data_IF_238556738460
#
_entry.id   IF_238556738460
#
_cell.length_a   1.000
_cell.length_b   1.000
_cell.length_c   1.000
_cell.angle_alpha   90.00
_cell.angle_beta   90.00
_cell.angle_gamma   90.00
#
_symmetry.space_group_name_H-M   'P 1'
#
loop_
_entity.id
_entity.type
_entity.pdbx_description
1 polymer ?
#
# COMPACT_ATOMS: atom_id res chain seq x y z
N UNK A 1 -15.97 -9.61 -10.43
CA UNK A 1 -14.74 -9.32 -9.86
C UNK A 1 -13.47 -8.98 -10.65
N UNK A 2 -14.29 -8.63 -11.82
CA UNK A 2 -13.14 -7.70 -12.60
C UNK A 2 -12.68 -5.96 -11.72
N UNK A 3 -13.16 -5.39 -11.28
CA UNK A 3 -13.26 -3.91 -10.56
C UNK A 3 -12.20 -3.89 -9.12
N UNK A 4 -12.25 -5.48 -8.56
CA UNK A 4 -11.65 -5.43 -7.28
C UNK A 4 -10.16 -5.25 -7.71
N UNK A 5 -10.09 -6.21 -8.27
CA UNK A 5 -8.34 -6.19 -9.02
C UNK A 5 -7.79 -5.24 -9.37
N UNK A 6 -8.46 -4.37 -10.34
CA UNK A 6 -7.83 -3.13 -11.57
C UNK A 6 -7.84 -2.11 -10.04
N UNK A 7 -8.95 -2.02 -8.90
CA UNK A 7 -8.59 -1.13 -7.94
C UNK A 7 -7.26 -1.48 -7.25
N UNK A 8 -7.05 -2.76 -6.87
CA UNK A 8 -5.99 -3.30 -6.09
C UNK A 8 -4.75 -3.11 -6.93
N UNK A 9 -4.23 -3.20 -8.05
CA UNK A 9 -2.97 -2.68 -8.91
C UNK A 9 -2.82 -1.35 -8.84
N UNK A 10 -3.81 -0.12 -8.70
CA UNK A 10 -3.69 0.80 -9.07
C UNK A 10 -3.43 1.24 -7.13
N UNK A 11 -3.98 0.86 -6.48
CA UNK A 11 -3.85 1.03 -4.83
C UNK A 11 -2.38 0.59 -4.72
N UNK A 12 -1.66 -0.41 -5.24
CA UNK A 12 -0.19 -0.82 -5.15
C UNK A 12 0.71 0.17 -5.70
N UNK A 13 0.24 0.55 -6.81
CA UNK A 13 1.14 1.52 -7.74
C UNK A 13 1.23 2.92 -7.19
N UNK A 14 0.05 3.33 -6.25
CA UNK A 14 0.22 4.46 -5.83
C UNK A 14 1.09 4.29 -4.30
N UNK A 15 1.09 3.32 -3.83
CA UNK A 15 1.71 3.11 -2.17
C UNK A 15 3.15 2.74 -3.06
N UNK A 16 3.70 1.95 -3.92
CA UNK A 16 4.90 2.29 -4.16
C UNK A 16 5.65 3.59 -4.83
N UNK A 17 4.65 4.96 -4.72
CA UNK A 17 5.39 6.54 -5.29
C UNK A 17 5.13 6.84 -3.97
N UNK A 18 3.78 6.75 -3.38
CA UNK A 18 4.19 7.69 -1.73
C UNK A 18 3.07 7.02 -0.32
N UNK A 19 3.74 6.76 0.62
CA UNK A 19 3.08 6.39 1.98
C UNK A 19 1.35 6.88 1.75
N UNK A 20 0.36 6.17 2.37
CA UNK A 20 -0.53 6.57 2.75
C UNK A 20 -1.03 6.68 3.96
N UNK A 21 -1.90 7.90 4.20
CA UNK A 21 -1.90 8.20 5.76
C UNK A 21 -2.99 7.93 6.05
N UNK A 22 -3.38 7.93 7.34
CA UNK A 22 -4.47 7.56 7.85
C UNK A 22 -6.13 8.74 7.63
N UNK A 23 -6.96 7.83 7.45
CA UNK A 23 -7.62 9.47 7.16
C UNK A 23 -8.82 8.98 8.59
N UNK A 24 -9.26 10.02 8.77
CA UNK A 24 -9.98 10.85 10.10
C UNK A 24 -10.93 9.66 10.34
N UNK A 25 -11.74 9.40 9.36
CA UNK A 25 -12.91 8.82 9.26
C UNK A 25 -12.79 6.93 8.83
N UNK A 26 -11.54 6.93 9.13
CA UNK A 26 -11.27 5.11 8.48
C UNK A 26 -11.11 5.49 7.21
N UNK A 27 -10.30 4.32 6.77
CA UNK A 27 -9.55 3.87 5.33
C UNK A 27 -8.01 4.89 5.54
N UNK A 28 -7.43 4.53 5.01
CA UNK A 28 -6.60 5.52 3.90
C UNK A 28 -6.42 5.84 2.79
N UNK A 29 -5.47 7.09 2.74
CA UNK A 29 -5.45 8.13 2.24
C UNK A 29 -4.05 8.61 0.92
N UNK A 30 -4.31 8.49 -0.23
CA UNK A 30 -2.97 9.23 -0.92
C UNK A 30 -3.20 10.26 -1.65
N UNK A 31 -2.79 11.19 -0.74
CA UNK A 31 -3.12 13.04 -1.21
C UNK A 31 -4.93 13.30 -1.07
N UNK A 32 -5.71 13.31 -2.37
CA UNK A 32 -6.90 12.82 -2.81
C UNK A 32 -7.56 11.85 -2.70
N UNK A 33 -7.24 10.75 -2.93
CA UNK A 33 -7.41 9.44 -3.09
C UNK A 33 -7.65 8.49 -2.01
N UNK A 34 -8.98 7.89 -1.57
CA UNK A 34 -9.11 7.54 -0.46
C UNK A 34 -8.96 5.64 -0.77
N UNK A 35 -8.56 5.09 -0.27
CA UNK A 35 -8.29 3.41 0.00
C UNK A 35 -9.47 3.17 1.26
N UNK A 36 -10.22 1.84 0.83
CA UNK A 36 -11.01 1.38 2.39
C UNK A 36 -9.78 0.42 3.14
N UNK A 37 -9.99 0.71 4.12
CA UNK A 37 -8.98 -0.53 5.38
C UNK A 37 -8.66 -1.94 4.88
N UNK A 38 -10.05 -2.93 4.16
CA UNK A 38 -10.22 -4.03 3.75
C UNK A 38 -8.79 -3.78 2.63
N UNK A 39 -8.64 -3.03 1.69
CA UNK A 39 -8.15 -2.84 0.61
C UNK A 39 -6.82 -3.00 1.19
N UNK A 40 -6.38 -2.19 2.56
CA UNK A 40 -4.96 -2.15 2.75
C UNK A 40 -4.78 -3.25 3.31
N UNK A 41 -6.02 -3.91 4.55
CA UNK A 41 -5.71 -4.92 5.06
C UNK A 41 -5.19 -6.43 4.07
N UNK A 42 -5.64 -6.14 2.92
CA UNK A 42 -5.11 -7.43 1.75
C UNK A 42 -4.10 -6.87 1.42
N UNK A 43 -3.62 -5.81 1.43
CA UNK A 43 -2.00 -5.49 1.09
C UNK A 43 -1.20 -6.13 2.03
N UNK A 44 -1.26 -5.43 3.12
CA UNK A 44 -0.85 -6.27 4.33
C UNK A 44 -0.85 -7.69 4.53
N UNK A 45 -1.94 -8.15 4.21
CA UNK A 45 -1.63 -9.69 4.58
C UNK A 45 -0.83 -10.52 3.14
N UNK A 46 -1.24 -9.64 1.54
CA UNK A 46 -0.25 -9.90 1.06
C UNK A 46 1.28 -9.66 0.84
N UNK A 47 1.57 -9.01 1.72
CA UNK A 47 2.96 -8.59 2.07
C UNK A 47 3.81 -7.55 1.30
N UNK A 48 2.96 -6.64 0.85
CA UNK A 48 3.11 -6.05 0.41
C UNK A 48 2.97 -4.28 0.81
N UNK A 49 2.57 -4.80 1.85
CA UNK A 49 2.37 -2.82 2.63
C UNK A 49 3.08 -3.08 3.84
N UNK A 50 3.31 -2.94 5.03
CA UNK A 50 3.05 -2.66 6.42
C UNK A 50 2.50 -0.77 7.05
N UNK A 51 2.44 -1.17 8.29
CA UNK A 51 1.43 0.16 8.83
C UNK A 51 2.75 0.59 9.42
N UNK A 52 3.28 2.12 9.66
CA UNK A 52 4.46 2.31 10.54
C UNK A 52 4.03 4.03 10.76
N UNK A 53 4.18 3.67 12.09
CA UNK A 53 3.36 4.94 12.83
C UNK A 53 1.74 4.87 12.14
N UNK A 54 1.09 6.30 11.89
CA UNK A 54 0.03 6.38 11.56
C UNK A 54 0.19 6.67 9.55
N UNK A 55 0.96 5.61 8.95
CA UNK A 55 1.55 5.88 7.72
C UNK A 55 1.29 4.41 7.12
N UNK A 56 0.62 4.18 5.96
CA UNK A 56 1.05 2.61 5.19
C UNK A 56 2.12 3.06 4.32
N UNK A 57 3.10 2.16 4.46
CA UNK A 57 4.12 2.25 3.44
C UNK A 57 4.04 0.66 2.61
N UNK A 58 5.00 0.92 1.01
CA UNK A 58 5.10 -0.03 0.59
C UNK A 58 6.53 -1.07 1.39
N UNK A 59 5.93 -2.45 1.29
CA UNK A 59 7.14 -3.69 1.84
C UNK A 59 7.72 -3.19 0.37
N UNK A 60 8.92 -2.61 -0.25
CA UNK A 60 10.00 -2.67 -0.61
C UNK A 60 10.67 -4.04 -0.37
N UNK A 61 10.39 -5.15 -0.80
CA UNK A 61 11.50 -6.39 -1.16
C UNK A 61 12.24 -5.90 -1.35
N UNK A 62 13.67 -5.19 -0.80
CA UNK A 62 14.83 -4.69 -0.66
C UNK A 62 15.28 -6.22 -1.49
N UNK A 63 15.47 -6.17 -3.38
CA UNK A 63 16.15 -6.96 -3.72
C UNK A 63 17.61 -7.51 -3.13
N UNK A 64 17.71 -8.22 -2.29
CA UNK A 64 18.71 -8.92 -2.02
C UNK A 64 19.82 -8.30 -2.69
N UNK A 65 20.77 -6.94 -2.24
CA UNK A 65 21.68 -6.58 -2.47
C UNK A 65 22.62 -7.18 -2.96
N UNK A 66 22.38 -6.98 -4.15
CA UNK A 66 23.37 -8.54 -5.30
C UNK A 66 25.00 -7.75 -5.23
N UNK A 67 25.30 -8.06 -4.28
CA UNK A 67 26.30 -8.18 -3.70
C UNK A 67 27.59 -8.15 -4.89
N UNK A 68 27.41 -7.59 -5.93
CA UNK A 68 29.00 -7.67 -6.84
C UNK A 68 30.00 -7.15 -6.37
N UNK A 69 31.03 -7.89 -5.55
CA UNK A 69 32.49 -8.04 -5.02
C UNK A 69 32.99 -7.50 -6.71
#
# INVERSE_FOLDING_TARGET
MKRLQRNHYIALALLEYSPFERHPRGGWRFGARRITSEMADRLIAGGRAQIIDDTLRPVFRTASARSRR
#
